data_IF_513733030708
#
_entry.id   IF_513733030708
#
_cell.length_a   1.000
_cell.length_b   1.000
_cell.length_c   1.000
_cell.angle_alpha   90.00
_cell.angle_beta   90.00
_cell.angle_gamma   90.00
#
_symmetry.space_group_name_H-M   'P 1'
#
loop_
_entity.id
_entity.type
_entity.pdbx_description
1 polymer ?
#
# COMPACT_ATOMS: atom_id res chain seq x y z
N UNK A 1 -1.27 -9.10 -17.06
CA UNK A 1 -1.64 -9.20 -15.88
C UNK A 1 -1.35 -8.47 -14.58
N UNK A 2 -0.31 -7.51 -14.68
CA UNK A 2 0.01 -6.92 -13.65
C UNK A 2 -1.09 -5.67 -13.25
N UNK A 3 -1.52 -5.30 -14.28
CA UNK A 3 -2.19 -3.73 -13.64
C UNK A 3 -3.70 -4.37 -12.84
N UNK A 4 -4.46 -5.59 -13.50
CA UNK A 4 -5.25 -6.24 -12.46
C UNK A 4 -4.95 -6.52 -11.62
N UNK A 5 -3.81 -7.08 -10.80
CA UNK A 5 -3.39 -7.54 -9.31
C UNK A 5 -3.35 -6.11 -9.07
N UNK A 6 -2.69 -4.92 -9.30
CA UNK A 6 -2.59 -3.29 -8.71
C UNK A 6 -4.00 -3.15 -8.66
N UNK A 7 -4.84 -3.12 -9.79
CA UNK A 7 -6.36 -2.36 -9.20
C UNK A 7 -7.10 -3.27 -8.42
N UNK A 8 -7.25 -4.53 -8.10
CA UNK A 8 -7.20 -5.38 -7.19
C UNK A 8 -7.07 -5.12 -5.64
N UNK A 9 -5.64 -4.95 -5.68
CA UNK A 9 -4.91 -4.40 -4.37
C UNK A 9 -5.66 -2.92 -4.21
N UNK A 10 -5.57 -2.14 -4.74
CA UNK A 10 -5.95 -1.09 -4.57
C UNK A 10 -7.68 -0.71 -4.06
N UNK A 11 -8.38 -1.66 -4.87
CA UNK A 11 -10.01 -2.17 -4.74
C UNK A 11 -10.47 -2.46 -3.31
N UNK A 12 -9.29 -3.86 -2.90
CA UNK A 12 -9.01 -4.01 -1.63
C UNK A 12 -9.14 -3.07 0.13
N UNK A 13 -7.79 -2.46 -0.76
CA UNK A 13 -7.14 -1.68 0.24
C UNK A 13 -8.62 -0.35 0.46
N UNK A 14 -8.65 0.08 -0.44
CA UNK A 14 -10.11 1.14 -0.51
C UNK A 14 -11.54 0.44 0.24
N UNK A 15 -11.92 -0.61 -0.11
CA UNK A 15 -12.90 -1.25 0.40
C UNK A 15 -12.59 -1.38 2.13
N UNK A 16 -11.49 -1.89 2.43
CA UNK A 16 -10.63 -1.78 3.82
C UNK A 16 -11.24 -0.37 4.52
N UNK A 17 -10.39 0.60 3.75
CA UNK A 17 -10.69 1.82 4.92
C UNK A 17 -11.84 2.53 4.66
N UNK A 18 -13.05 1.97 3.46
CA UNK A 18 -14.15 2.53 3.53
C UNK A 18 -15.44 1.92 4.61
N UNK A 19 -14.84 0.26 5.07
CA UNK A 19 -15.59 -0.79 5.58
C UNK A 19 -14.85 -0.70 7.15
N UNK A 20 -13.90 -0.45 7.47
CA UNK A 20 -13.51 0.12 8.70
C UNK A 20 -14.46 0.39 9.88
N UNK A 21 -15.14 0.25 10.74
CA UNK A 21 -15.81 0.66 12.09
C UNK A 21 -15.23 -0.28 13.51
N UNK A 22 -15.05 0.83 14.30
CA UNK A 22 -14.44 0.74 15.54
C UNK A 22 -12.95 0.74 15.90
N UNK A 23 -12.68 0.78 16.91
CA UNK A 23 -11.31 1.26 17.75
C UNK A 23 -10.41 0.47 17.48
N UNK A 24 -10.62 -0.75 16.67
CA UNK A 24 -8.86 -1.46 16.28
C UNK A 24 -9.28 -1.38 15.04
N UNK A 25 -9.67 -0.17 14.17
CA UNK A 25 -9.56 0.07 12.92
C UNK A 25 -8.66 1.15 12.85
N UNK A 26 -7.95 1.64 13.66
CA UNK A 26 -6.36 2.99 13.91
C UNK A 26 -5.48 1.59 13.68
N UNK A 27 -5.26 0.41 14.77
CA UNK A 27 -4.74 -0.46 14.78
C UNK A 27 -4.13 -1.20 13.30
N UNK A 28 -5.47 -1.83 12.76
CA UNK A 28 -5.44 -2.16 11.26
C UNK A 28 -4.84 -1.52 10.20
N UNK A 29 -5.33 -0.51 10.40
CA UNK A 29 -4.64 0.38 8.83
C UNK A 29 -3.23 0.85 8.73
N UNK A 30 -3.08 0.90 10.42
CA UNK A 30 -1.43 1.13 10.60
C UNK A 30 -0.63 -0.41 9.96
N UNK A 31 -1.29 -1.36 10.30
CA UNK A 31 -0.37 -2.41 9.42
C UNK A 31 -0.50 -2.59 8.08
N UNK A 32 -2.20 -2.40 7.75
CA UNK A 32 -2.23 -2.15 6.52
C UNK A 32 -1.92 -0.99 5.45
N UNK A 33 -1.38 0.48 6.14
CA UNK A 33 -0.73 1.51 5.48
C UNK A 33 0.86 1.21 4.13
N UNK A 34 1.38 -0.24 5.33
CA UNK A 34 2.47 -0.49 4.25
C UNK A 34 2.56 -1.89 3.01
N UNK A 35 1.38 -2.06 2.99
CA UNK A 35 0.99 -3.04 2.06
C UNK A 35 1.43 -2.90 1.19
N UNK A 36 0.82 -1.57 0.35
CA UNK A 36 0.97 -1.02 -0.77
C UNK A 36 2.28 -0.87 -1.33
N UNK A 37 3.05 -0.45 -0.31
CA UNK A 37 4.57 -0.79 -0.86
C UNK A 37 5.67 -1.86 -0.76
N UNK A 38 4.66 -2.98 0.29
CA UNK A 38 5.39 -3.83 -0.20
C UNK A 38 5.27 -5.02 -1.22
N UNK A 39 3.89 -4.40 -1.89
CA UNK A 39 3.28 -5.24 -3.33
C UNK A 39 4.41 -4.87 -3.94
N UNK A 40 4.07 -2.92 -4.56
CA UNK A 40 4.66 -2.24 -5.18
C UNK A 40 6.17 -2.95 -5.34
N UNK A 41 7.44 -3.24 -4.29
CA UNK A 41 8.09 -3.60 -4.34
C UNK A 41 9.02 -5.08 -4.72
N UNK A 42 7.25 -5.60 -5.03
CA UNK A 42 7.60 -6.82 -5.36
C UNK A 42 7.40 -6.86 -6.69
N UNK A 43 6.50 -6.00 -7.23
CA UNK A 43 5.99 -6.00 -8.46
C UNK A 43 7.28 -5.45 -9.86
N UNK A 44 8.05 -4.71 -8.52
CA UNK A 44 9.38 -3.95 -9.24
C UNK A 44 10.47 -5.08 -9.72
N UNK A 45 10.85 -6.17 -8.76
CA UNK A 45 11.41 -7.07 -8.80
C UNK A 45 11.45 -8.25 -10.07
N UNK A 46 9.55 -8.60 -9.89
CA UNK A 46 9.66 -9.29 -10.97
C UNK A 46 9.52 -8.52 -12.59
N UNK A 47 9.46 -7.02 -12.58
CA UNK A 47 10.00 -6.56 -13.72
C UNK A 47 10.97 -6.30 -14.04
N UNK A 48 12.16 -6.60 -13.22
CA UNK A 48 13.56 -6.64 -13.17
C UNK A 48 13.67 -8.42 -13.63
N UNK A 49 13.51 -9.04 -13.12
CA UNK A 49 13.50 -10.48 -13.60
C UNK A 49 13.21 -10.65 -15.03
N UNK A 50 11.90 -10.00 -14.64
CA UNK A 50 11.14 -10.31 -16.84
C UNK A 50 12.51 -9.68 -18.08
N UNK A 51 12.64 -8.71 -17.49
CA UNK A 51 14.09 -7.81 -18.01
C UNK A 51 15.55 -8.64 -18.25
N UNK A 52 15.69 -9.20 -17.61
CA UNK A 52 17.21 -10.29 -17.50
C UNK A 52 16.76 -11.17 -17.54
N UNK A 53 15.62 -12.13 -17.50
CA UNK A 53 15.26 -13.31 -18.29
C UNK A 53 15.69 -13.24 -20.13
N UNK A 54 15.16 -11.89 -20.17
CA UNK A 54 14.87 -11.50 -22.27
C UNK A 54 16.29 -11.28 -22.25
N UNK A 55 17.10 -10.57 -21.23
CA UNK A 55 18.55 -10.81 -21.74
C UNK A 55 19.62 -12.09 -21.70
N UNK A 56 19.34 -12.60 -20.80
CA UNK A 56 19.87 -14.10 -20.78
C UNK A 56 19.59 -15.10 -21.49
N UNK A 57 18.37 -15.37 -22.31
CA UNK A 57 17.71 -16.09 -22.88
C UNK A 57 17.96 -15.61 -24.60
N UNK A 58 18.06 -14.44 -24.91
CA UNK A 58 18.44 -14.02 -26.12
C UNK A 58 19.63 -14.58 -26.88
N UNK A 59 19.45 -15.04 -28.36
CA UNK A 59 20.71 -15.73 -28.64
C UNK A 59 21.76 -14.83 -29.59
N UNK A 60 20.79 -13.68 -29.81
CA UNK A 60 21.39 -12.40 -30.31
C UNK A 60 20.93 -11.26 -29.16
N UNK A 61 21.51 -9.92 -29.15
CA UNK A 61 21.23 -8.78 -29.07
C UNK A 61 19.48 -8.50 -28.55
N UNK A 62 19.53 -8.37 -27.48
CA UNK A 62 18.16 -8.17 -27.53
C UNK A 62 17.12 -6.52 -28.10
N UNK A 63 15.82 -6.72 -28.56
CA UNK A 63 15.46 -5.16 -28.81
C UNK A 63 14.99 -4.59 -27.55
N UNK A 64 16.23 -2.97 -27.75
CA UNK A 64 15.74 -2.27 -26.27
C UNK A 64 14.38 -2.34 -26.12
N UNK A 65 13.80 -2.38 -26.87
CA UNK A 65 11.62 -2.03 -26.43
C UNK A 65 11.43 -3.16 -25.39
N UNK A 66 12.05 -4.49 -25.57
CA UNK A 66 11.32 -5.41 -24.98
C UNK A 66 11.75 -5.83 -23.51
N UNK A 67 13.25 -5.05 -23.47
CA UNK A 67 13.82 -4.71 -21.48
C UNK A 67 13.38 -3.62 -21.49
N UNK A 68 13.01 -2.79 -22.33
CA UNK A 68 12.28 -1.29 -21.37
C UNK A 68 10.87 -1.41 -21.17
N UNK A 69 10.43 -2.37 -21.42
CA UNK A 69 9.13 -2.74 -21.31
C UNK A 69 9.16 -3.42 -19.40
N UNK A 70 9.70 -4.44 -18.87
CA UNK A 70 10.14 -4.68 -17.66
C UNK A 70 10.83 -3.57 -16.72
N UNK A 71 11.15 -2.85 -17.11
CA UNK A 71 12.25 -1.64 -16.47
C UNK A 71 10.99 -0.45 -15.71
N UNK A 72 10.20 -0.33 -17.47
CA UNK A 72 9.33 0.60 -17.11
C UNK A 72 8.32 0.13 -15.76
N UNK A 73 7.71 -1.32 -15.93
CA UNK A 73 7.31 -1.95 -15.00
C UNK A 73 7.53 -1.65 -13.38
N UNK A 74 9.06 -1.74 -13.56
CA UNK A 74 9.63 -1.32 -11.81
C UNK A 74 9.85 -0.30 -11.51
N UNK A 75 9.96 0.63 -12.60
CA UNK A 75 9.83 2.10 -11.84
C UNK A 75 8.79 2.41 -11.74
N UNK A 76 7.40 2.30 -12.43
CA UNK A 76 6.46 2.33 -12.32
C UNK A 76 5.18 1.63 -10.89
N UNK A 77 5.90 0.68 -10.68
CA UNK A 77 5.09 -0.12 -9.38
C UNK A 77 5.17 0.57 -8.22
N UNK A 78 6.82 0.96 -8.07
CA UNK A 78 6.72 1.70 -6.37
C UNK A 78 5.69 3.54 -6.46
N UNK A 79 6.31 3.88 -7.64
CA UNK A 79 5.65 4.75 -8.09
C UNK A 79 3.81 5.00 -7.38
N UNK A 80 3.28 3.95 -8.08
CA UNK A 80 1.71 3.77 -7.96
C UNK A 80 1.71 3.34 -6.51
N UNK A 81 2.61 2.66 -5.71
CA UNK A 81 2.27 2.48 -4.73
C UNK A 81 2.74 3.26 -3.66
N UNK A 82 3.89 4.05 -3.93
CA UNK A 82 3.45 5.10 -2.74
C UNK A 82 2.68 6.22 -3.02
N UNK A 83 1.96 6.71 -4.32
CA UNK A 83 0.73 7.57 -4.47
C UNK A 83 -0.48 6.55 -3.93
N UNK A 84 -0.48 5.26 -3.40
CA UNK A 84 -1.36 4.73 -3.14
C UNK A 84 -1.13 5.20 -1.20
N UNK A 85 0.00 4.90 -0.55
CA UNK A 85 0.67 5.11 0.90
C UNK A 85 0.30 6.76 1.05
N UNK A 86 0.02 7.81 0.82
CA UNK A 86 0.27 9.00 1.09
C UNK A 86 -1.36 8.88 1.65
N UNK A 87 -2.35 9.03 1.35
CA UNK A 87 -3.48 9.11 1.58
C UNK A 87 -4.07 7.84 2.95
N UNK A 88 -3.39 7.29 2.26
CA UNK A 88 -3.51 6.02 3.80
C UNK A 88 -2.56 6.19 5.21
N UNK A 89 -2.03 7.17 5.21
CA UNK A 89 -0.83 7.71 6.11
C UNK A 89 -2.06 9.01 6.94
N UNK A 90 -2.07 9.81 6.05
CA UNK A 90 -3.41 10.48 6.27
C UNK A 90 -4.39 10.11 7.33
N UNK A 91 -4.89 9.21 6.49
CA UNK A 91 -6.56 8.66 7.02
C UNK A 91 -6.39 7.96 8.50
N UNK A 92 -4.83 7.75 8.88
CA UNK A 92 -4.42 6.74 9.66
C UNK A 92 -4.49 7.97 11.07
N UNK A 93 -3.73 9.17 10.39
CA UNK A 93 -3.64 10.01 11.49
C UNK A 93 -4.69 10.68 12.07
N UNK A 94 -6.07 11.31 11.22
CA UNK A 94 -7.37 11.94 11.50
C UNK A 94 -7.71 11.08 12.08
N UNK A 95 -8.03 9.19 11.87
CA UNK A 95 -8.44 8.23 12.62
C UNK A 95 -7.68 7.80 14.17
N UNK A 96 -6.62 8.41 14.03
CA UNK A 96 -5.95 8.36 15.75
C UNK A 96 -6.61 9.75 16.58
N UNK A 97 -6.61 10.75 15.85
CA UNK A 97 -6.30 12.02 16.36
C UNK A 97 -7.80 12.06 17.08
N UNK A 98 -8.78 11.74 16.17
CA UNK A 98 -10.47 11.66 16.72
C UNK A 98 -10.61 10.88 17.76
N UNK A 99 -10.14 9.69 17.58
CA UNK A 99 -10.05 8.96 18.68
C UNK A 99 -9.37 9.29 20.10
N UNK A 100 -8.25 10.13 20.23
CA UNK A 100 -7.67 10.64 21.10
C UNK A 100 -8.13 12.01 21.79
N UNK A 101 -9.04 12.33 20.92
CA UNK A 101 -9.89 13.60 21.66
C UNK A 101 -11.49 12.64 22.03
N UNK A 102 -12.25 11.74 21.57
CA UNK A 102 -13.04 11.30 22.01
C UNK A 102 -12.93 10.45 23.22
N UNK A 103 -12.39 9.79 23.57
CA UNK A 103 -11.47 8.86 24.61
C UNK A 103 -11.44 9.32 26.05
N UNK A 104 -11.46 10.96 26.19
CA UNK A 104 -10.89 11.50 27.21
C UNK A 104 -12.28 12.24 27.89
N UNK A 105 -12.95 12.32 27.50
CA UNK A 105 -14.71 12.25 28.41
C UNK A 105 -15.22 11.74 29.63
N UNK A 106 -15.04 10.14 29.20
CA UNK A 106 -14.97 9.11 30.00
C UNK A 106 -14.36 8.87 31.09
N UNK A 107 -12.92 9.75 31.31
CA UNK A 107 -12.58 9.38 32.54
C UNK A 107 -12.38 10.47 33.77
N UNK A 108 -13.36 11.25 33.47
CA UNK A 108 -13.50 12.66 33.96
C UNK A 108 -15.32 12.76 34.95
N UNK A 109 -16.27 12.08 34.61
CA UNK A 109 -17.55 11.42 35.21
C UNK A 109 -17.30 10.34 36.54
N UNK A 110 -15.95 9.69 36.59
CA UNK A 110 -15.96 8.72 37.66
C UNK A 110 -15.55 9.53 39.34
N UNK A 111 -17.07 9.99 39.63
CA UNK A 111 -16.66 9.50 40.55
C UNK A 111 -15.68 9.28 42.04
N UNK A 112 -15.01 10.39 42.61
CA UNK A 112 -14.31 9.98 43.80
C UNK A 112 -15.05 9.76 44.77
N UNK A 113 -14.97 8.24 44.80
CA UNK A 113 -16.05 7.48 45.73
C UNK A 113 -14.94 6.69 46.45
N UNK A 114 -13.82 7.17 47.64
CA UNK A 114 -13.54 6.33 48.88
C UNK A 114 -13.41 5.27 48.84
#
# INVERSE_FOLDING_TARGET
MLPLSALLGFICVVLLVLRGKGPMAAASILLFVHAPLMIGIFAAVQGLISSYSIIATSAATPKPSDVAAGFSTALFAPVVALLLMIPSYSAAAIGTFVRAVFVRDESTDAPSSM
#
